data_IF_152655754077
#
_entry.id   IF_152655754077
#
_cell.length_a   1.000
_cell.length_b   1.000
_cell.length_c   1.000
_cell.angle_alpha   90.00
_cell.angle_beta   90.00
_cell.angle_gamma   90.00
#
_symmetry.space_group_name_H-M   'P 1'
#
loop_
_entity.id
_entity.type
_entity.pdbx_description
1 polymer ?
#
# COMPACT_ATOMS: atom_id res chain seq x y z
N UNK A 1 13.34 13.59 14.57
CA UNK A 1 13.24 12.54 14.49
C UNK A 1 11.66 12.15 14.33
N UNK A 2 11.44 12.14 13.10
CA UNK A 2 9.94 11.60 12.73
C UNK A 2 9.78 10.22 13.41
N UNK A 3 8.65 10.19 14.41
CA UNK A 3 8.31 9.15 14.72
C UNK A 3 7.98 8.13 13.37
N UNK A 4 8.49 7.26 13.32
CA UNK A 4 8.27 6.14 11.94
C UNK A 4 6.43 5.76 12.77
N UNK A 5 5.90 5.71 11.44
CA UNK A 5 4.22 5.49 11.72
C UNK A 5 4.42 3.84 11.75
N UNK A 6 4.37 3.21 12.49
CA UNK A 6 3.71 1.68 12.48
C UNK A 6 2.32 1.50 11.98
N UNK A 7 2.67 1.36 10.49
CA UNK A 7 1.02 0.95 9.92
C UNK A 7 0.35 -0.05 10.55
N UNK A 8 1.15 -1.30 11.33
CA UNK A 8 0.16 -2.19 11.83
C UNK A 8 -0.63 -1.99 13.14
N UNK A 9 0.07 -0.84 14.16
CA UNK A 9 -0.36 -0.05 15.12
C UNK A 9 -1.92 0.68 14.67
N UNK A 10 -1.58 1.59 13.51
CA UNK A 10 -2.43 2.26 13.19
C UNK A 10 -3.89 1.32 13.03
N UNK A 11 -3.93 0.42 12.64
CA UNK A 11 -4.46 -0.41 12.10
C UNK A 11 -5.58 -1.26 13.24
N UNK A 12 -4.17 -1.48 14.45
CA UNK A 12 -5.14 -2.35 15.83
C UNK A 12 -5.48 -1.51 16.55
N UNK A 13 -5.49 0.18 16.37
CA UNK A 13 -6.06 1.26 16.89
C UNK A 13 -7.31 1.92 16.16
N UNK A 14 -7.20 1.51 14.73
CA UNK A 14 -8.14 1.66 14.36
C UNK A 14 -9.85 1.16 14.77
N UNK A 15 -9.41 -0.70 14.78
CA UNK A 15 -10.19 -1.22 15.12
C UNK A 15 -10.83 -1.51 16.15
N UNK A 16 -9.75 -1.21 17.38
CA UNK A 16 -10.09 -1.04 18.90
C UNK A 16 -10.88 0.37 18.70
N UNK A 17 -10.95 1.35 17.93
CA UNK A 17 -11.50 2.48 17.93
C UNK A 17 -13.19 2.43 16.88
N UNK A 18 -13.16 1.38 16.29
CA UNK A 18 -14.41 1.19 15.84
C UNK A 18 -14.78 0.62 16.38
N UNK A 19 -14.59 -0.79 17.07
CA UNK A 19 -15.39 -1.55 18.40
C UNK A 19 -15.62 -0.93 19.43
N UNK A 20 -15.19 -0.04 20.01
CA UNK A 20 -15.38 0.53 21.13
C UNK A 20 -16.48 2.25 20.71
N UNK A 21 -16.36 2.82 19.81
CA UNK A 21 -17.29 4.31 19.59
C UNK A 21 -18.14 3.55 18.68
N UNK A 22 -18.00 3.11 17.45
CA UNK A 22 -19.52 2.73 16.62
C UNK A 22 -19.98 1.11 16.77
N UNK A 23 -19.56 0.00 17.48
CA UNK A 23 -19.89 -1.07 17.30
C UNK A 23 -20.68 -0.99 18.73
N UNK A 24 -19.84 -0.90 19.67
CA UNK A 24 -20.38 -0.88 21.17
C UNK A 24 -19.65 -2.63 21.38
N UNK A 25 -19.33 -3.67 20.48
CA UNK A 25 -18.72 -4.88 20.56
C UNK A 25 -17.48 -5.36 20.11
N UNK A 26 -16.45 -6.38 20.13
CA UNK A 26 -16.22 -6.59 19.08
C UNK A 26 -16.13 -7.49 18.12
N UNK A 27 -15.37 -7.20 16.84
CA UNK A 27 -15.64 -7.28 15.71
C UNK A 27 -15.88 -9.17 15.92
N UNK A 28 -17.21 -9.39 15.23
CA UNK A 28 -17.25 -10.67 14.54
C UNK A 28 -16.32 -11.34 13.18
N UNK A 29 -16.26 -12.14 12.72
CA UNK A 29 -15.63 -13.28 11.91
C UNK A 29 -16.14 -12.39 10.40
N UNK A 30 -17.47 -12.36 10.14
CA UNK A 30 -18.13 -11.28 9.23
C UNK A 30 -18.38 -9.84 8.82
N UNK A 31 -17.54 -9.49 9.95
CA UNK A 31 -16.89 -8.07 9.70
C UNK A 31 -15.84 -7.34 8.96
N UNK A 32 -16.20 -6.33 8.07
CA UNK A 32 -14.89 -6.09 7.73
C UNK A 32 -13.80 -5.19 8.35
N UNK A 33 -12.64 -5.32 8.38
CA UNK A 33 -11.74 -4.11 9.30
C UNK A 33 -11.86 -3.02 8.45
N UNK A 34 -12.26 -2.69 7.16
CA UNK A 34 -12.72 -2.01 6.53
C UNK A 34 -13.95 -2.02 6.27
N UNK A 35 -15.10 -0.89 7.01
CA UNK A 35 -16.51 -1.84 6.62
C UNK A 35 -16.84 -0.35 5.64
N UNK A 36 -18.15 -0.60 4.99
CA UNK A 36 -18.60 0.38 4.53
C UNK A 36 -18.86 1.53 5.09
N UNK A 37 -19.17 2.91 4.38
CA UNK A 37 -19.83 4.10 5.34
C UNK A 37 -21.27 4.48 4.61
N UNK A 38 -21.98 4.43 5.32
CA UNK A 38 -23.55 4.88 4.93
C UNK A 38 -22.85 6.82 4.54
N UNK A 39 -23.96 7.44 3.62
CA UNK A 39 -24.33 8.54 3.66
C UNK A 39 -24.60 9.12 5.13
N UNK A 40 -24.67 9.04 6.47
CA UNK A 40 -24.81 9.62 7.28
C UNK A 40 -24.09 9.02 8.36
N UNK A 41 -22.70 8.66 7.65
CA UNK A 41 -21.05 8.47 8.32
C UNK A 41 -21.60 7.34 9.70
N UNK A 42 -22.66 6.54 9.12
CA UNK A 42 -22.74 5.20 10.09
C UNK A 42 -21.76 4.19 9.29
N UNK A 43 -21.41 3.39 10.25
CA UNK A 43 -20.55 2.10 9.53
C UNK A 43 -20.92 1.24 9.28
N UNK A 44 -21.05 0.29 8.28
CA UNK A 44 -22.12 -1.26 7.87
C UNK A 44 -21.11 -2.28 8.09
N UNK A 45 -20.87 -3.12 9.33
CA UNK A 45 -19.66 -3.45 9.31
C UNK A 45 -19.71 -4.66 8.47
N UNK A 46 -20.66 -5.42 8.01
CA UNK A 46 -21.28 -6.53 7.41
C UNK A 46 -20.72 -6.19 5.84
N UNK A 47 -20.94 -5.04 5.26
CA UNK A 47 -20.31 -4.52 3.88
C UNK A 47 -19.03 -3.91 4.10
N UNK A 48 -18.29 -4.09 3.29
CA UNK A 48 -17.12 -3.91 2.85
C UNK A 48 -16.45 -2.73 1.79
N UNK A 49 -15.61 -1.81 2.07
CA UNK A 49 -15.59 -0.26 2.15
C UNK A 49 -15.33 -0.07 0.23
N UNK A 50 -16.33 0.45 -0.32
CA UNK A 50 -16.17 0.50 -1.98
C UNK A 50 -14.89 0.92 -2.48
N UNK A 51 -14.55 0.54 -3.31
CA UNK A 51 -12.77 0.41 -4.41
C UNK A 51 -13.82 1.82 -4.78
N UNK A 52 -14.54 2.97 -5.01
CA UNK A 52 -14.89 3.92 -5.33
C UNK A 52 -14.74 5.32 -4.29
N UNK A 53 -15.16 4.17 -2.89
CA UNK A 53 -15.25 5.49 -1.97
C UNK A 53 -13.33 5.66 -1.46
N UNK A 54 -12.90 5.03 -1.66
CA UNK A 54 -11.51 4.73 -1.61
C UNK A 54 -10.63 5.35 -2.22
N UNK A 55 -11.02 5.47 -3.93
CA UNK A 55 -10.35 6.21 -4.70
C UNK A 55 -10.98 7.61 -4.39
N UNK A 56 -11.90 8.26 -4.38
CA UNK A 56 -12.70 9.39 -4.21
C UNK A 56 -12.22 9.88 -3.14
N UNK A 57 -11.30 9.63 -1.75
CA UNK A 57 -10.96 10.08 -0.64
C UNK A 57 -9.55 9.78 -0.68
N UNK A 58 -8.84 9.45 -1.86
CA UNK A 58 -7.74 9.07 -2.36
C UNK A 58 -7.71 10.77 -3.24
N UNK A 59 -8.21 11.03 -4.09
CA UNK A 59 -8.12 12.05 -5.25
C UNK A 59 -8.42 13.56 -4.43
N UNK A 60 -9.79 13.95 -3.27
CA UNK A 60 -9.78 14.47 -2.30
C UNK A 60 -8.65 14.89 -1.21
N UNK A 61 -8.31 13.78 -0.96
CA UNK A 61 -6.80 14.19 -0.48
C UNK A 61 -5.56 15.11 -0.69
N UNK A 62 -5.14 14.30 -1.82
CA UNK A 62 -4.14 14.53 -2.77
C UNK A 62 -4.40 16.04 -3.34
N UNK A 63 -5.76 16.33 -3.43
CA UNK A 63 -6.31 17.85 -4.03
C UNK A 63 -6.30 18.55 -2.96
N UNK A 64 -6.29 18.17 -1.59
CA UNK A 64 -6.09 18.98 -0.39
C UNK A 64 -4.53 18.85 0.01
N UNK A 65 -3.76 18.62 -0.54
CA UNK A 65 -2.37 18.01 0.32
C UNK A 65 -2.18 18.97 -1.40
N UNK A 66 -2.13 19.66 -2.11
CA UNK A 66 -1.46 20.53 -3.33
C UNK A 66 -0.89 19.50 -4.38
N UNK A 67 -1.11 18.36 -4.17
CA UNK A 67 -0.31 17.56 -4.80
C UNK A 67 -0.65 17.38 -6.19
N UNK A 68 -0.22 17.79 -7.17
CA UNK A 68 -0.41 18.00 -9.00
C UNK A 68 -0.09 16.17 -9.27
N UNK A 69 -1.17 15.71 -9.96
CA UNK A 69 -1.08 14.45 -10.50
C UNK A 69 -2.84 13.48 -9.88
N UNK A 70 -2.53 12.36 -11.02
CA UNK A 70 -4.11 11.82 -10.75
C UNK A 70 -3.18 10.06 -10.14
N UNK A 71 -3.61 10.36 -8.92
CA UNK A 71 -3.31 8.60 -8.08
C UNK A 71 -4.41 7.97 -7.98
N UNK A 72 -4.17 6.90 -8.00
CA UNK A 72 -5.27 5.70 -7.88
C UNK A 72 -4.70 4.62 -6.53
N UNK A 73 -5.78 4.02 -6.35
CA UNK A 73 -5.38 2.68 -5.09
C UNK A 73 -3.48 2.12 -5.52
N UNK A 74 -3.73 1.79 -6.84
CA UNK A 74 -2.59 1.11 -7.32
C UNK A 74 -1.32 1.71 -7.45
N UNK A 75 -1.77 2.85 -7.11
CA UNK A 75 -0.19 3.86 -7.11
C UNK A 75 0.76 3.40 -5.75
N UNK A 76 -0.41 3.56 -4.54
CA UNK A 76 0.16 3.18 -3.49
C UNK A 76 1.06 1.76 -3.63
N UNK A 77 0.45 0.98 -4.08
CA UNK A 77 0.74 -1.05 -4.14
C UNK A 77 1.80 -0.46 -4.84
N UNK A 78 1.77 -0.05 -6.08
CA UNK A 78 3.28 0.18 -7.05
C UNK A 78 4.47 0.38 -6.00
N UNK A 79 3.49 2.07 -5.13
CA UNK A 79 4.68 3.15 -5.00
C UNK A 79 5.72 2.16 -3.90
N UNK A 80 4.65 1.36 -3.01
CA UNK A 80 5.04 0.77 -1.68
C UNK A 80 6.09 -0.73 -2.02
N UNK A 81 6.00 -1.35 -3.34
CA UNK A 81 6.90 -2.34 -4.11
C UNK A 81 8.22 -1.67 -4.73
N UNK A 82 8.07 -0.27 -4.88
CA UNK A 82 9.43 0.47 -5.50
C UNK A 82 9.69 0.65 -4.73
N UNK A 83 9.76 1.33 -3.26
CA UNK A 83 10.02 1.98 -2.37
C UNK A 83 11.07 0.71 -1.57
N UNK A 84 10.62 0.00 -1.82
CA UNK A 84 11.13 -1.75 -1.34
C UNK A 84 12.03 -2.15 -1.86
N UNK A 85 11.80 -2.15 -3.18
CA UNK A 85 13.01 -2.26 -3.85
C UNK A 85 14.21 -1.64 -4.42
N UNK A 86 13.99 -0.46 -4.52
CA UNK A 86 14.69 0.53 -5.06
C UNK A 86 15.35 1.69 -4.09
N UNK A 87 14.49 1.54 -2.95
CA UNK A 87 14.87 3.20 -2.17
C UNK A 87 15.20 2.59 -0.44
N UNK A 88 14.62 1.23 -0.26
CA UNK A 88 14.16 0.95 1.11
C UNK A 88 15.87 0.64 1.07
N UNK A 89 17.21 0.58 2.81
CA UNK A 89 18.19 1.03 3.50
C UNK A 89 18.37 -0.65 3.63
N UNK A 90 19.97 -0.40 2.76
CA UNK A 90 20.44 -1.83 2.81
C UNK A 90 19.64 -2.80 4.23
N UNK A 91 19.57 -4.19 3.84
CA UNK A 91 18.88 -5.17 4.49
C UNK A 91 17.27 -4.75 4.88
N UNK A 92 16.63 -3.76 4.31
CA UNK A 92 15.26 -3.63 4.03
C UNK A 92 15.01 -3.89 2.70
N UNK A 93 15.83 -4.06 1.58
CA UNK A 93 15.48 -4.42 0.07
C UNK A 93 14.67 -5.92 0.39
N UNK A 94 13.87 -5.78 -0.72
CA UNK A 94 13.05 -7.44 -0.57
C UNK A 94 13.38 -7.56 -2.03
N UNK A 95 13.71 -9.10 -2.27
CA UNK A 95 13.87 -9.62 -3.35
C UNK A 95 12.71 -9.62 -4.43
N UNK A 96 13.19 -9.89 -5.94
CA UNK A 96 12.07 -9.50 -6.56
C UNK A 96 10.31 -10.61 -6.29
N UNK A 97 11.35 -12.17 -5.63
CA UNK A 97 10.18 -12.88 -5.57
C UNK A 97 9.58 -12.84 -4.09
N UNK A 98 9.84 -11.53 -3.45
CA UNK A 98 9.19 -11.38 -1.83
C UNK A 98 8.29 -10.17 -2.62
N UNK A 99 8.31 -8.90 -3.50
CA UNK A 99 7.84 -8.01 -3.71
C UNK A 99 6.92 -9.25 -4.88
N UNK A 100 6.93 -10.10 -5.86
CA UNK A 100 5.84 -10.50 -6.05
C UNK A 100 4.80 -11.11 -5.35
N UNK A 101 5.33 -11.97 -4.44
CA UNK A 101 4.43 -12.55 -3.28
C UNK A 101 3.87 -11.95 -2.18
N UNK A 102 3.93 -10.34 -2.10
CA UNK A 102 3.43 -9.58 -1.43
C UNK A 102 2.36 -8.71 -1.96
N UNK A 103 2.75 -8.29 -3.62
CA UNK A 103 2.06 -7.67 -4.44
C UNK A 103 1.07 -8.44 -5.16
N UNK A 104 0.78 -10.19 -4.95
CA UNK A 104 0.02 -10.53 -5.56
C UNK A 104 0.05 -10.71 -7.32
N UNK A 105 1.10 -10.94 -7.43
CA UNK A 105 1.48 -10.58 -9.19
C UNK A 105 1.96 -12.78 -9.22
N UNK A 106 1.21 -12.74 -10.52
CA UNK A 106 1.84 -14.21 -11.16
C UNK A 106 3.11 -14.29 -11.00
N UNK A 107 3.52 -15.40 -11.31
CA UNK A 107 5.00 -16.17 -12.14
C UNK A 107 4.88 -15.51 -13.47
N UNK A 108 5.55 -14.79 -14.40
CA UNK A 108 5.26 -14.62 -15.77
C UNK A 108 4.44 -13.41 -16.13
N UNK A 109 3.79 -12.52 -15.71
CA UNK A 109 3.24 -11.14 -15.39
C UNK A 109 4.71 -10.24 -15.18
N UNK A 110 4.24 -9.58 -16.29
CA UNK A 110 4.86 -8.64 -16.84
C UNK A 110 5.36 -7.38 -15.80
N UNK A 111 6.13 -7.65 -14.64
CA UNK A 111 5.95 -6.22 -13.97
C UNK A 111 6.29 -5.03 -14.60
N UNK A 112 5.18 -4.34 -14.99
CA UNK A 112 5.03 -2.87 -15.62
C UNK A 112 6.33 -2.34 -15.47
N UNK A 113 6.65 -2.02 -16.83
CA UNK A 113 7.92 -1.03 -17.52
C UNK A 113 8.29 0.06 -16.40
N UNK A 114 7.64 0.91 -15.45
CA UNK A 114 7.57 1.38 -14.28
C UNK A 114 8.69 1.05 -13.53
N UNK A 115 8.51 -0.48 -12.96
CA UNK A 115 9.73 -0.83 -12.84
C UNK A 115 11.01 -1.82 -13.13
N UNK A 116 11.73 -0.33 -13.75
CA UNK A 116 12.58 -0.48 -15.21
C UNK A 116 13.16 -1.23 -15.15
N UNK A 117 13.98 -1.49 -16.14
CA UNK A 117 15.03 -2.20 -16.51
C UNK A 117 16.34 -2.55 -15.84
N UNK A 118 16.58 -1.25 -15.03
CA UNK A 118 17.32 -0.88 -13.54
C UNK A 118 17.14 -2.59 -12.84
N UNK A 119 16.04 -2.93 -12.47
CA UNK A 119 16.26 -3.73 -11.43
C UNK A 119 16.55 -5.11 -11.77
N UNK A 120 16.05 -5.20 -12.81
CA UNK A 120 16.48 -6.58 -13.54
C UNK A 120 18.18 -6.51 -13.83
N UNK A 121 18.55 -5.64 -13.99
CA UNK A 121 20.16 -5.76 -14.30
C UNK A 121 21.09 -5.51 -12.68
N UNK A 122 19.89 -4.71 -11.53
CA UNK A 122 20.46 -5.18 -10.09
C UNK A 122 20.67 -6.20 -9.38
N UNK A 123 19.45 -7.07 -9.82
CA UNK A 123 18.75 -8.36 -9.47
C UNK A 123 19.95 -9.59 -10.03
N UNK A 124 20.50 -9.33 -11.25
CA UNK A 124 20.83 -10.44 -12.23
C UNK A 124 22.04 -10.67 -11.95
N UNK A 125 23.06 -9.85 -11.03
CA UNK A 125 24.45 -9.90 -10.22
C UNK A 125 25.82 -9.69 -11.51
N UNK A 126 25.17 -8.75 -12.69
CA UNK A 126 26.34 -8.44 -13.45
C UNK A 126 27.32 -7.37 -12.90
N UNK A 127 28.16 -7.51 -13.65
CA UNK A 127 29.24 -6.25 -12.81
C UNK A 127 28.92 -5.16 -13.62
N UNK A 128 28.69 -3.75 -13.03
CA UNK A 128 28.34 -2.86 -13.17
C UNK A 128 29.57 -2.06 -14.61
N UNK A 129 29.81 -1.70 -15.82
CA UNK A 129 30.81 -1.82 -16.90
C UNK A 129 31.08 0.22 -16.98
N UNK A 130 30.76 0.59 -15.29
CA UNK A 130 31.57 1.65 -14.80
C UNK A 130 32.82 1.62 -14.05
N UNK A 131 34.03 0.86 -14.41
CA UNK A 131 35.40 1.43 -13.82
C UNK A 131 35.87 1.37 -14.97
N UNK A 132 35.96 2.00 -16.04
CA UNK A 132 37.30 1.99 -17.17
C UNK A 132 37.02 3.54 -17.66
N UNK A 133 37.58 4.33 -16.66
CA UNK A 133 39.31 5.59 -17.02
C UNK A 133 38.93 6.44 -15.68
#
# INVERSE_FOLDING_TARGET
>A
MGVACDAFLLVVLWIKWVEHVHLGRRMADGDFVFPAVSINTVLKPAEPLAHDSVQKWITEAVKGAGINGNFSTHCFHRGGAQYRCMYAPPGQIWTLGVIRWWGGWAEGENVSPAIGPHVLTFLSGSPNPITAR
#
